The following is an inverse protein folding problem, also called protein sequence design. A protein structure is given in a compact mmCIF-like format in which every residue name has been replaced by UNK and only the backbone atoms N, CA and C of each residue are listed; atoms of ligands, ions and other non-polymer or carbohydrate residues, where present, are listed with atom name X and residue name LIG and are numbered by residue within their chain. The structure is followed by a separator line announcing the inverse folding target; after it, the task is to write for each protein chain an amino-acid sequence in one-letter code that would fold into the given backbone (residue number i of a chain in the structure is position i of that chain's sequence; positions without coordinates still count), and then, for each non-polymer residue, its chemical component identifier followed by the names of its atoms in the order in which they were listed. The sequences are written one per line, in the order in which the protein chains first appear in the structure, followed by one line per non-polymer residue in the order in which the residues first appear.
data_IF_944174014785
#
_entry.id   IF_944174014785
#
_cell.length_a   1.000
_cell.length_b   1.000
_cell.length_c   1.000
_cell.angle_alpha   90.00
_cell.angle_beta   90.00
_cell.angle_gamma   90.00
#
_symmetry.space_group_name_H-M   'P 1'
#
loop_
_entity.id
_entity.type
_entity.pdbx_description
1 polymer ?
#
# COMPACT_ATOMS: atom_id res chain seq x y z
N UNK A 1 21.22 24.27 -18.08
CA UNK A 1 20.57 25.06 -17.09
C UNK A 1 19.58 24.18 -15.76
N UNK A 2 20.13 23.37 -15.17
CA UNK A 2 19.33 22.82 -14.20
C UNK A 2 18.91 21.18 -14.44
N UNK A 3 19.51 20.43 -14.20
CA UNK A 3 19.48 18.84 -13.71
C UNK A 3 18.38 19.04 -12.43
N UNK A 4 17.45 18.52 -12.07
CA UNK A 4 16.71 18.15 -10.77
C UNK A 4 17.79 17.45 -10.07
N UNK A 5 18.57 18.09 -8.77
CA UNK A 5 19.50 17.02 -8.36
C UNK A 5 18.11 15.91 -7.25
N UNK A 6 18.32 14.75 -8.15
CA UNK A 6 18.11 13.34 -7.18
C UNK A 6 18.53 13.87 -6.02
N UNK A 7 17.89 13.62 -4.88
CA UNK A 7 18.82 13.54 -3.61
C UNK A 7 18.94 12.17 -3.44
N UNK A 8 20.26 11.78 -3.30
CA UNK A 8 20.51 9.75 -2.68
C UNK A 8 19.73 10.16 -1.85
N UNK A 9 18.83 8.88 -1.64
CA UNK A 9 18.71 8.45 -0.52
C UNK A 9 19.09 7.05 -0.51
N UNK A 10 20.42 6.77 -0.98
CA UNK A 10 21.21 5.47 -0.53
C UNK A 10 21.17 4.90 1.13
N UNK A 11 21.09 5.70 1.94
CA UNK A 11 20.80 5.17 3.71
C UNK A 11 20.02 4.58 4.16
N UNK A 12 18.63 4.59 3.22
CA UNK A 12 17.18 3.94 3.18
C UNK A 12 17.51 2.69 2.98
N UNK A 13 18.85 1.98 2.04
CA UNK A 13 19.38 0.48 2.27
C UNK A 13 19.70 -0.19 3.68
N UNK A 14 20.09 0.48 4.58
CA UNK A 14 20.15 -0.08 5.58
C UNK A 14 19.33 0.29 6.77
N UNK A 15 18.13 0.86 5.76
CA UNK A 15 17.03 1.07 7.42
C UNK A 15 15.93 -0.34 7.01
N UNK A 16 15.07 -0.41 7.57
CA UNK A 16 13.84 -1.07 7.65
C UNK A 16 12.91 0.03 6.93
N UNK A 17 12.21 0.03 6.08
CA UNK A 17 11.47 1.02 5.29
C UNK A 17 9.84 0.12 5.46
N UNK A 18 9.21 0.99 6.03
CA UNK A 18 7.90 0.50 5.97
C UNK A 18 6.95 1.64 5.37
N UNK A 19 6.14 1.37 4.08
CA UNK A 19 5.74 1.87 3.48
C UNK A 19 4.01 1.88 3.70
N UNK A 20 2.89 2.92 3.70
CA UNK A 20 1.64 3.21 4.04
C UNK A 20 1.11 4.34 3.14
N UNK A 21 0.14 3.63 2.36
CA UNK A 21 -0.64 4.49 1.63
C UNK A 21 -1.95 4.26 1.38
N UNK A 22 -2.61 4.35 0.77
CA UNK A 22 -4.21 4.35 0.49
C UNK A 22 -4.20 2.91 -0.16
N UNK A 23 -5.40 2.17 0.43
CA UNK A 23 -5.51 0.97 -0.66
C UNK A 23 -6.94 1.16 -1.17
N UNK A 24 -5.82 1.49 -2.53
CA UNK A 24 -6.58 1.55 -3.86
C UNK A 24 -5.21 1.24 -5.03
N UNK A 25 -5.72 1.29 -6.08
CA UNK A 25 -4.79 0.68 -7.35
C UNK A 25 -3.81 1.85 -7.55
N UNK A 26 -3.98 2.93 -7.06
CA UNK A 26 -2.59 4.05 -6.96
C UNK A 26 -1.54 3.72 -5.89
N UNK A 27 -1.88 3.53 -5.03
CA UNK A 27 -1.50 3.16 -3.67
C UNK A 27 -0.45 1.70 -3.89
N UNK A 28 -0.96 0.80 -4.32
CA UNK A 28 -0.51 -0.43 -4.79
C UNK A 28 0.55 -0.14 -6.29
N UNK A 29 0.70 0.75 -6.60
CA UNK A 29 1.63 0.72 -8.19
C UNK A 29 2.56 1.43 -7.58
N UNK A 30 2.54 2.54 -6.16
CA UNK A 30 3.34 3.54 -5.73
C UNK A 30 4.23 2.14 -4.86
N UNK A 31 3.67 1.50 -4.33
CA UNK A 31 4.52 0.28 -3.54
C UNK A 31 5.47 -0.68 -4.71
N UNK A 32 4.94 -0.99 -5.69
CA UNK A 32 5.76 -1.41 -6.69
C UNK A 32 6.75 -0.37 -7.15
N UNK A 33 6.51 0.60 -7.57
CA UNK A 33 7.64 1.57 -7.73
C UNK A 33 8.73 1.68 -6.94
N UNK A 34 8.21 1.67 -5.54
CA UNK A 34 9.28 2.50 -4.53
C UNK A 34 9.61 0.65 -4.31
N UNK A 35 9.88 -0.13 -4.32
CA UNK A 35 10.28 -1.94 -4.48
C UNK A 35 10.79 -2.18 -5.51
N UNK A 36 10.81 -1.54 -6.48
CA UNK A 36 12.09 -1.16 -7.74
C UNK A 36 13.31 -0.52 -7.17
N UNK A 37 13.16 0.23 -6.41
CA UNK A 37 14.81 0.72 -6.05
C UNK A 37 14.83 -0.13 -4.61
N UNK A 38 13.74 0.04 -3.66
CA UNK A 38 14.20 -0.44 -2.27
C UNK A 38 13.45 -1.77 -2.35
N UNK A 39 13.87 -3.10 -2.50
CA UNK A 39 13.40 -4.25 -2.45
C UNK A 39 13.06 -4.97 -1.38
N UNK A 40 13.51 -4.13 -0.26
CA UNK A 40 12.99 -4.91 1.15
C UNK A 40 11.91 -3.59 1.97
N UNK A 41 11.24 -2.74 1.01
CA UNK A 41 9.93 -1.90 1.66
C UNK A 41 8.75 -3.49 2.04
N UNK A 42 8.58 -3.03 3.15
CA UNK A 42 7.40 -4.05 3.64
C UNK A 42 6.18 -2.57 3.90
N UNK A 43 5.37 -3.35 3.20
CA UNK A 43 3.73 -2.26 3.39
C UNK A 43 3.15 -2.47 4.90
N UNK A 44 2.64 -1.97 5.37
CA UNK A 44 1.72 -1.95 6.61
C UNK A 44 0.10 -1.50 6.46
N UNK A 45 -0.34 -2.09 6.86
CA UNK A 45 -2.07 -1.62 7.04
C UNK A 45 -2.33 -1.48 5.22
N UNK A 46 -2.24 -2.36 4.33
CA UNK A 46 -2.91 -2.59 2.97
C UNK A 46 -3.00 -3.96 2.45
N UNK A 47 -3.95 -4.25 3.67
CA UNK A 47 -3.92 -5.95 3.76
C UNK A 47 -5.78 -5.68 3.31
N UNK A 48 -6.17 -6.79 3.04
CA UNK A 48 -7.86 -7.29 2.99
C UNK A 48 -8.17 -6.95 4.26
N UNK A 49 -8.01 -7.49 5.45
CA UNK A 49 -8.60 -7.42 6.58
C UNK A 49 -8.96 -5.82 6.98
N UNK A 50 -7.68 -5.10 7.19
CA UNK A 50 -7.86 -3.67 7.16
C UNK A 50 -8.74 -2.92 6.10
N UNK A 51 -9.15 -3.45 4.88
CA UNK A 51 -9.74 -2.78 3.80
C UNK A 51 -11.07 -2.70 4.14
N UNK A 52 -11.60 -4.07 4.72
CA UNK A 52 -13.22 -4.64 5.03
C UNK A 52 -13.55 -4.22 6.84
N UNK A 53 -12.59 -4.15 7.14
CA UNK A 53 -12.81 -3.33 8.86
C UNK A 53 -13.34 -1.75 8.72
N UNK A 54 -13.07 -0.99 7.80
CA UNK A 54 -13.66 -0.08 7.64
C UNK A 54 -14.23 0.51 6.27
N UNK A 55 -14.91 -0.25 5.74
CA UNK A 55 -15.94 0.02 4.71
C UNK A 55 -16.86 0.82 4.75
N UNK A 56 -17.55 1.99 6.09
CA UNK A 56 -17.59 2.61 6.10
C UNK A 56 -17.39 4.04 5.73
N UNK A 57 -15.93 4.02 5.48
CA UNK A 57 -14.69 4.73 5.11
C UNK A 57 -14.69 4.83 4.09
N UNK A 58 -14.95 4.24 3.06
CA UNK A 58 -14.47 3.69 1.77
C UNK A 58 -15.16 4.76 0.71
N UNK A 59 -14.55 5.40 -0.30
CA UNK A 59 -14.38 6.11 -0.75
C UNK A 59 -14.31 5.63 -2.74
N UNK A 60 -14.95 6.56 -3.50
CA UNK A 60 -14.20 5.98 -4.98
C UNK A 60 -13.38 6.87 -5.47
N UNK A 61 -12.05 5.83 -6.12
CA UNK A 61 -11.41 6.20 -6.83
C UNK A 61 -11.56 6.56 -8.06
N UNK A 62 -11.13 8.44 -8.58
CA UNK A 62 -12.02 8.38 -9.78
C UNK A 62 -11.37 7.75 -10.83
N UNK A 63 -9.74 7.31 -10.98
CA UNK A 63 -8.95 6.93 -12.32
C UNK A 63 -8.33 5.82 -11.90
N UNK A 64 -9.04 4.34 -11.52
CA UNK A 64 -7.77 3.15 -11.23
C UNK A 64 -6.99 3.32 -12.38
N UNK A 65 -5.78 2.87 -11.66
CA UNK A 65 -4.86 2.35 -12.47
C UNK A 65 -4.92 0.71 -13.06
N UNK A 66 -4.45 0.31 -14.46
CA UNK A 66 -4.37 -1.27 -14.72
C UNK A 66 -2.81 -2.26 -14.91
N UNK A 67 -1.75 -1.02 -14.10
CA UNK A 67 -0.49 -1.45 -14.56
C UNK A 67 -0.45 -2.76 -13.76
N UNK A 68 0.55 -3.20 -14.83
CA UNK A 68 0.95 -4.75 -14.44
C UNK A 68 2.15 -4.64 -12.92
N UNK A 69 1.73 -4.93 -12.01
CA UNK A 69 2.71 -4.79 -11.01
C UNK A 69 3.46 -5.81 -10.36
N UNK A 70 4.15 -6.53 -10.55
CA UNK A 70 5.12 -7.60 -10.55
C UNK A 70 5.84 -7.88 -9.13
N UNK A 71 5.91 -6.67 -8.21
CA UNK A 71 6.99 -6.50 -6.98
C UNK A 71 5.71 -6.42 -5.86
N UNK A 72 4.40 -6.97 -5.99
CA UNK A 72 3.44 -7.01 -4.74
C UNK A 72 3.89 -8.59 -4.12
N UNK A 73 3.57 -8.62 -3.16
CA UNK A 73 3.87 -10.19 -2.84
C UNK A 73 2.09 -10.67 -2.29
N UNK A 74 1.84 -11.67 -2.33
CA UNK A 74 0.82 -12.36 -2.59
C UNK A 74 -0.83 -12.38 -2.49
N UNK A 75 -0.59 -11.89 -1.09
CA UNK A 75 -1.48 -11.14 -0.54
C UNK A 75 -2.16 -9.70 -0.95
N UNK A 76 -1.03 -8.61 -1.43
CA UNK A 76 -0.88 -7.69 -1.59
C UNK A 76 -1.43 -7.48 -3.44
N UNK A 77 -1.12 -8.19 -4.22
CA UNK A 77 -1.49 -8.96 -5.71
C UNK A 77 -3.04 -8.72 -5.89
N UNK A 78 -3.44 -10.03 -4.58
CA UNK A 78 -4.47 -10.58 -4.57
C UNK A 78 -5.82 -8.96 -4.21
N UNK A 79 -5.68 -8.27 -3.30
CA UNK A 79 -6.30 -7.36 -3.15
C UNK A 79 -6.23 -6.51 -4.08
N UNK A 80 -5.14 -6.36 -5.01
CA UNK A 80 -5.01 -5.40 -6.27
C UNK A 80 -5.69 -5.77 -7.05
N UNK A 81 -5.79 -7.01 -7.53
CA UNK A 81 -6.52 -7.77 -8.30
C UNK A 81 -8.00 -7.57 -8.53
N UNK A 82 -8.97 -8.11 -6.75
CA UNK A 82 -9.96 -7.72 -6.71
C UNK A 82 -10.64 -6.15 -6.90
N UNK A 83 -9.57 -4.95 -6.12
CA UNK A 83 -9.76 -3.91 -6.42
C UNK A 83 -10.22 -3.51 -7.88
N UNK A 84 -9.10 -3.51 -8.74
CA UNK A 84 -9.03 -3.52 -10.14
C UNK A 84 -9.56 -4.00 -10.75
N UNK A 85 -10.90 -5.19 -10.56
CA UNK A 85 -11.92 -6.02 -10.79
C UNK A 85 -13.46 -5.97 -9.97
N UNK A 86 -13.49 -4.36 -9.23
CA UNK A 86 -14.43 -4.12 -8.68
C UNK A 86 -15.38 -4.85 -7.48
N UNK A 87 -14.62 -5.95 -6.83
CA UNK A 87 -14.52 -7.04 -6.27
C UNK A 87 -15.49 -6.96 -4.96
N UNK A 88 -15.39 -5.83 -4.46
CA UNK A 88 -15.54 -4.83 -3.45
C UNK A 88 -17.06 -3.54 -3.46
N UNK A 89 -16.90 -3.89 -4.78
CA UNK A 89 -17.62 -2.30 -5.25
C UNK A 89 -16.75 -1.34 -6.26
N UNK A 90 -17.51 -0.57 -7.18
CA UNK A 90 -16.83 0.39 -8.50
C UNK A 90 -15.71 0.78 -7.51
N UNK A 91 -14.84 1.33 -8.37
CA UNK A 91 -13.28 1.51 -8.07
C UNK A 91 -13.48 2.20 -6.67
N UNK A 92 -13.76 1.04 -5.79
CA UNK A 92 -13.21 1.32 -4.23
C UNK A 92 -11.99 1.75 -3.86
N UNK A 93 -11.75 2.65 -2.81
CA UNK A 93 -10.71 3.55 -2.35
C UNK A 93 -10.83 3.63 -1.08
N UNK A 94 -10.03 3.03 0.12
CA UNK A 94 -9.92 3.66 1.37
C UNK A 94 -8.68 4.34 1.58
N UNK A 95 -8.43 6.05 1.98
CA UNK A 95 -7.75 6.86 2.23
C UNK A 95 -6.92 6.13 3.52
N UNK A 96 -5.38 6.21 3.47
CA UNK A 96 -4.89 5.97 4.99
C UNK A 96 -5.35 6.97 6.16
N UNK A 97 -5.71 8.09 6.12
CA UNK A 97 -6.12 9.24 6.97
C UNK A 97 -7.63 8.56 7.49
N UNK A 98 -8.30 8.12 6.57
CA UNK A 98 -9.69 7.33 7.24
C UNK A 98 -9.94 6.21 7.78
N UNK A 99 -8.62 5.54 8.33
CA UNK A 99 -8.61 4.33 9.19
C UNK A 99 -8.84 4.52 10.27
N UNK A 100 -10.05 4.24 10.81
CA UNK A 100 -10.22 4.09 12.22
C UNK A 100 -9.90 3.52 13.11
N UNK A 101 -8.50 4.43 13.99
CA UNK A 101 -7.54 3.34 15.12
C UNK A 101 -9.00 2.09 16.30
N UNK A 102 -9.51 2.65 16.48
CA UNK A 102 -10.99 2.16 17.17
C UNK A 102 -10.73 0.61 16.94
N UNK A 103 -10.87 0.02 15.45
CA UNK A 103 -11.50 -0.82 15.13
C UNK A 103 -10.07 -1.64 14.42
N UNK A 104 -9.03 -1.34 14.84
CA UNK A 104 -7.73 -1.58 14.43
C UNK A 104 -7.24 -2.62 15.72
N UNK A 105 -7.18 -3.72 15.13
CA UNK A 105 -6.37 -4.88 15.65
C UNK A 105 -4.90 -5.31 15.64
N UNK A 106 -4.14 -4.63 17.01
CA UNK A 106 -2.86 -4.64 16.54
C UNK A 106 -2.57 -5.89 16.36
N UNK A 107 -2.46 -7.32 16.90
CA UNK A 107 -2.64 -8.73 15.88
C UNK A 107 -2.03 -8.64 14.96
N UNK A 108 -2.72 -7.71 14.16
CA UNK A 108 -2.68 -7.98 12.67
C UNK A 108 -1.31 -7.38 11.54
N UNK A 109 0.00 -6.64 12.36
CA UNK A 109 1.58 -6.49 12.05
C UNK A 109 1.90 -6.99 13.36
N UNK A 110 2.69 -8.17 12.08
CA UNK A 110 4.01 -9.12 12.68
C UNK A 110 4.87 -8.06 12.95
N UNK A 111 5.31 -7.23 14.10
CA UNK A 111 6.55 -6.31 14.76
C UNK A 111 7.37 -7.73 15.72
N UNK A 112 7.71 -8.15 14.72
CA UNK A 112 9.07 -9.07 14.54
C UNK A 112 10.06 -8.49 16.06
N UNK A 113 10.00 -9.17 17.21
CA UNK A 113 11.22 -8.75 18.23
C UNK A 113 12.67 -8.70 17.42
N UNK A 114 12.75 -7.61 17.43
CA UNK A 114 13.71 -7.40 17.49
C UNK A 114 15.18 -8.11 18.75
N UNK A 115 15.41 -9.28 18.23
CA UNK A 115 16.25 -10.49 18.78
C UNK A 115 18.07 -10.20 17.71
#
# INVERSE_FOLDING_TARGET
MQGAGTLDASWLQNCRVFYWGDIDTHGFRILDQLRAIHPHVESVLMDEETLLAHRDAWVSEPSPSYAALTRLNPSEAALYEALRNDTFGPAVRLEQELLNWGRWNASAVPLRSNE
#
